data_IF_640958735844
#
_entry.id   IF_640958735844
#
_cell.length_a   1.000
_cell.length_b   1.000
_cell.length_c   1.000
_cell.angle_alpha   90.00
_cell.angle_beta   90.00
_cell.angle_gamma   90.00
#
_symmetry.space_group_name_H-M   'P 1'
#
loop_
_entity.id
_entity.type
_entity.pdbx_description
1 polymer ?
#
# COMPACT_ATOMS: atom_id res chain seq x y z
N UNK A 1 -20.16 32.41 9.42
CA UNK A 1 -20.60 31.22 9.74
C UNK A 1 -19.69 30.04 10.14
N UNK A 2 -18.00 30.09 9.37
CA UNK A 2 -17.09 29.33 9.86
C UNK A 2 -16.47 29.95 11.50
N UNK A 3 -16.40 31.26 11.57
CA UNK A 3 -16.34 31.63 13.21
C UNK A 3 -16.68 31.12 14.01
N UNK A 4 -18.06 31.43 14.34
CA UNK A 4 -18.87 30.12 15.36
C UNK A 4 -18.85 28.94 15.33
N UNK A 5 -19.03 28.52 14.43
CA UNK A 5 -17.91 26.88 14.06
C UNK A 5 -16.53 26.70 14.83
N UNK A 6 -15.78 27.27 14.49
CA UNK A 6 -14.29 26.83 15.19
C UNK A 6 -14.30 27.70 16.90
N UNK A 7 -14.91 28.72 17.11
CA UNK A 7 -15.30 29.06 18.70
C UNK A 7 -16.13 27.43 19.16
N UNK A 8 -17.13 27.10 19.10
CA UNK A 8 -18.07 26.04 18.91
C UNK A 8 -17.11 24.56 19.57
N UNK A 9 -16.54 24.88 18.05
CA UNK A 9 -15.13 23.08 18.40
C UNK A 9 -14.11 23.25 19.56
N UNK A 10 -13.60 23.96 19.63
CA UNK A 10 -12.47 24.52 20.44
C UNK A 10 -12.98 24.34 21.95
N UNK A 11 -14.06 24.96 22.24
CA UNK A 11 -15.10 24.40 23.23
C UNK A 11 -14.92 23.21 23.57
N UNK A 12 -15.48 21.82 22.62
CA UNK A 12 -16.22 20.95 22.60
C UNK A 12 -14.38 19.84 23.01
N UNK A 13 -13.62 20.84 22.06
CA UNK A 13 -12.70 19.84 22.41
C UNK A 13 -11.54 19.40 23.48
N UNK A 14 -12.06 20.34 24.37
CA UNK A 14 -11.64 19.70 26.20
C UNK A 14 -12.75 18.77 26.59
N UNK A 15 -14.21 18.57 26.03
CA UNK A 15 -14.78 17.61 26.43
C UNK A 15 -14.49 15.78 26.42
N UNK A 16 -13.69 15.81 25.10
CA UNK A 16 -13.09 14.87 24.35
C UNK A 16 -12.18 14.64 24.76
N UNK A 17 -10.94 15.38 24.95
CA UNK A 17 -9.65 15.13 25.80
C UNK A 17 -10.05 14.32 27.57
N UNK A 18 -11.06 15.06 28.33
CA UNK A 18 -10.99 14.87 29.15
C UNK A 18 -11.85 13.37 29.28
N UNK A 19 -13.18 12.89 28.32
CA UNK A 19 -13.79 11.82 27.87
C UNK A 19 -13.20 10.57 27.84
N UNK A 20 -12.11 10.69 26.99
CA UNK A 20 -11.98 9.74 25.60
C UNK A 20 -10.10 9.22 26.02
N UNK A 21 -9.93 9.71 26.66
CA UNK A 21 -8.02 9.28 27.65
C UNK A 21 -8.45 7.99 28.21
N UNK A 22 -7.89 7.02 27.22
CA UNK A 22 -7.55 5.89 27.65
C UNK A 22 -6.19 5.52 28.53
N UNK A 23 -6.08 5.60 29.93
CA UNK A 23 -4.51 5.52 29.98
C UNK A 23 -3.16 4.51 29.91
N UNK A 24 -2.17 4.56 29.12
CA UNK A 24 -1.83 4.25 28.76
C UNK A 24 -1.56 2.77 29.37
N UNK A 25 -1.23 2.20 31.02
CA UNK A 25 -1.66 1.39 31.51
C UNK A 25 -2.27 0.36 30.94
N UNK A 26 -3.08 0.68 30.86
CA UNK A 26 -4.14 -0.27 30.88
C UNK A 26 -4.13 -1.01 29.44
N UNK A 27 -3.26 -1.07 28.68
CA UNK A 27 -2.99 -1.42 27.59
C UNK A 27 -2.24 -2.84 27.74
N UNK A 28 -1.42 -2.18 28.76
CA UNK A 28 0.18 -3.31 29.36
C UNK A 28 -0.79 -4.55 30.35
N UNK A 29 -1.81 -4.02 30.86
CA UNK A 29 -2.71 -4.89 31.82
C UNK A 29 -3.57 -6.02 31.31
N UNK A 30 -4.09 -5.31 29.75
CA UNK A 30 -4.72 -6.12 29.47
C UNK A 30 -4.28 -6.71 28.51
N UNK A 31 -2.98 -6.42 27.99
CA UNK A 31 -2.00 -7.37 27.05
C UNK A 31 -2.67 -7.18 25.66
N UNK A 32 -3.35 -5.40 25.29
CA UNK A 32 -3.42 -5.10 24.02
C UNK A 32 -2.27 -4.81 23.44
N UNK A 33 -2.35 -5.12 22.16
CA UNK A 33 -0.76 -5.18 21.43
C UNK A 33 -1.20 -3.58 20.18
N UNK A 34 -1.12 -2.45 21.07
CA UNK A 34 -0.86 -1.38 20.10
C UNK A 34 -0.63 -1.22 18.81
N UNK A 35 -0.81 -0.99 17.55
CA UNK A 35 -0.77 -0.90 16.79
C UNK A 35 0.16 -2.66 16.10
N UNK A 36 -0.52 -3.37 16.13
CA UNK A 36 -0.23 -4.53 16.07
C UNK A 36 1.38 -4.81 16.78
N UNK A 37 1.57 -4.30 17.71
CA UNK A 37 2.57 -4.63 18.55
C UNK A 37 3.16 -5.12 19.88
N UNK A 38 3.67 -6.21 20.12
CA UNK A 38 3.25 -6.72 21.35
C UNK A 38 4.99 -5.24 22.31
N UNK A 39 4.93 -5.62 23.50
CA UNK A 39 5.60 -4.89 24.57
C UNK A 39 7.39 -4.72 23.86
N UNK A 40 7.84 -5.80 23.35
CA UNK A 40 8.83 -6.01 22.92
C UNK A 40 9.27 -5.29 21.39
N UNK A 41 8.20 -4.89 21.02
CA UNK A 41 8.47 -4.16 19.69
C UNK A 41 7.87 -5.19 18.47
N UNK A 42 7.87 -6.35 18.90
CA UNK A 42 7.76 -7.61 17.88
C UNK A 42 6.15 -7.28 17.27
N UNK A 43 6.05 -7.22 16.21
CA UNK A 43 4.58 -7.46 15.00
C UNK A 43 4.07 -8.54 15.67
N UNK A 44 2.37 -8.43 15.65
CA UNK A 44 1.71 -9.62 15.47
C UNK A 44 1.34 -10.38 14.22
N UNK A 45 1.14 -11.48 14.33
CA UNK A 45 1.03 -12.05 13.14
C UNK A 45 -0.27 -11.57 13.22
N UNK A 46 -0.69 -11.60 11.74
CA UNK A 46 -1.72 -11.32 11.05
C UNK A 46 -2.56 -11.81 9.95
N UNK A 47 -1.54 -12.43 9.48
CA UNK A 47 -2.06 -13.25 8.19
C UNK A 47 -0.59 -13.95 7.29
N UNK A 48 -1.31 -14.68 6.44
CA UNK A 48 -0.17 -15.29 5.54
C UNK A 48 -0.22 -14.90 4.31
N UNK A 49 0.79 -14.54 3.46
CA UNK A 49 1.39 -14.26 2.43
C UNK A 49 2.01 -15.29 1.41
N UNK A 50 1.77 -15.52 0.00
CA UNK A 50 3.08 -16.14 -0.55
C UNK A 50 3.78 -14.12 -1.79
N UNK A 51 3.38 -13.43 -1.12
CA UNK A 51 3.26 -12.10 -2.19
C UNK A 51 4.68 -11.89 -2.06
N UNK A 52 5.38 -11.78 -0.54
CA UNK A 52 6.68 -11.30 0.06
C UNK A 52 7.27 -11.05 1.39
N UNK A 53 8.32 -11.57 1.35
CA UNK A 53 8.81 -12.26 3.11
C UNK A 53 10.16 -11.25 3.24
N UNK A 54 10.04 -10.87 4.53
CA UNK A 54 11.01 -10.11 4.87
C UNK A 54 11.69 -10.89 6.06
N UNK A 55 13.19 -11.24 5.49
CA UNK A 55 14.28 -11.85 6.85
C UNK A 55 15.10 -10.62 7.64
N UNK A 56 14.96 -10.48 8.93
CA UNK A 56 15.31 -9.30 9.43
C UNK A 56 16.30 -9.62 11.03
N UNK A 57 15.93 -11.43 11.10
CA UNK A 57 16.58 -12.15 11.92
C UNK A 57 16.62 -13.79 11.55
N UNK A 58 18.25 -14.21 12.04
CA UNK A 58 17.91 -15.62 12.17
C UNK A 58 18.27 -15.99 13.78
N UNK A 59 17.66 -17.21 13.62
CA UNK A 59 17.51 -18.29 15.09
C UNK A 59 18.63 -18.98 14.93
N UNK A 60 19.72 -18.72 16.31
CA UNK A 60 20.79 -18.90 16.88
C UNK A 60 20.66 -19.44 18.17
N UNK A 61 20.94 -21.19 18.27
CA UNK A 61 20.64 -21.08 19.82
C UNK A 61 19.47 -21.28 20.41
N UNK A 62 18.21 -21.18 19.44
CA UNK A 62 17.16 -21.09 20.16
C UNK A 62 16.44 -19.82 20.37
N UNK A 63 17.87 -18.60 19.75
CA UNK A 63 17.75 -17.35 20.37
C UNK A 63 17.37 -16.66 19.04
N UNK A 64 16.78 -15.52 19.04
CA UNK A 64 16.54 -14.53 17.52
C UNK A 64 17.46 -13.41 17.90
N UNK A 65 18.65 -13.38 16.78
CA UNK A 65 19.74 -12.90 16.60
C UNK A 65 19.27 -12.21 15.20
N UNK A 66 19.79 -10.92 15.18
CA UNK A 66 19.28 -9.43 14.18
C UNK A 66 20.06 -10.27 12.72
N UNK A 67 20.04 -10.09 11.69
CA UNK A 67 20.82 -10.09 10.76
C UNK A 67 20.89 -9.44 9.31
N UNK A 68 21.41 -9.50 8.35
CA UNK A 68 21.38 -8.87 7.25
C UNK A 68 20.19 -8.76 6.68
N UNK A 69 19.35 -8.13 6.26
CA UNK A 69 18.01 -7.96 5.36
C UNK A 69 18.02 -8.33 4.87
N UNK A 70 17.08 -9.32 4.55
CA UNK A 70 16.79 -9.75 2.70
C UNK A 70 15.34 -9.94 2.34
N UNK A 71 14.99 -9.43 1.43
CA UNK A 71 13.43 -8.77 1.16
C UNK A 71 13.57 -10.16 -0.41
N UNK A 72 12.56 -10.35 -0.12
CA UNK A 72 11.84 -11.72 -1.22
C UNK A 72 10.39 -11.54 -1.64
N UNK A 73 10.57 -11.27 -2.84
CA UNK A 73 8.87 -11.33 -3.81
C UNK A 73 8.68 -12.58 -4.22
N UNK A 74 7.97 -13.42 -4.16
CA UNK A 74 6.90 -14.46 -4.91
C UNK A 74 8.09 -15.40 -4.67
N UNK A 75 9.08 -15.50 -3.82
CA UNK A 75 10.22 -16.81 -3.34
C UNK A 75 11.61 -16.13 -4.25
N UNK A 76 11.84 -14.96 -4.61
CA UNK A 76 13.43 -14.75 -5.33
C UNK A 76 13.44 -13.45 -4.47
N UNK A 77 15.05 -13.34 -4.33
CA UNK A 77 15.66 -12.72 -3.54
C UNK A 77 15.83 -11.28 -4.66
N UNK A 78 15.17 -10.00 -3.45
CA UNK A 78 15.12 -8.89 -4.80
C UNK A 78 16.39 -8.48 -5.31
N UNK A 79 17.82 -8.66 -4.41
CA UNK A 79 19.14 -8.57 -4.98
C UNK A 79 19.54 -9.16 -6.30
N UNK A 80 19.09 -10.43 -6.21
CA UNK A 80 19.22 -11.46 -7.67
C UNK A 80 18.15 -10.64 -8.71
N UNK A 81 17.07 -10.25 -8.13
CA UNK A 81 16.04 -9.69 -9.29
C UNK A 81 16.59 -8.06 -10.00
N UNK A 82 17.57 -7.70 -8.92
CA UNK A 82 17.77 -6.60 -9.41
C UNK A 82 19.51 -6.75 -10.52
N UNK A 83 20.31 -7.91 -10.13
CA UNK A 83 21.40 -8.34 -10.51
C UNK A 83 21.19 -8.91 -12.09
N UNK A 84 20.13 -9.73 -12.14
CA UNK A 84 19.55 -10.09 -13.45
C UNK A 84 19.04 -8.98 -14.20
N UNK A 85 18.81 -7.75 -13.67
CA UNK A 85 18.04 -6.93 -14.89
C UNK A 85 19.70 -6.60 -15.38
N UNK A 86 19.12 -5.92 -16.52
CA UNK A 86 20.07 -5.29 -17.70
C UNK A 86 20.71 -3.93 -17.88
N UNK A 87 22.21 -3.54 -17.83
CA UNK A 87 22.55 -1.75 -16.64
C UNK A 87 21.23 -1.13 -17.32
N UNK A 88 20.68 -1.02 -18.13
CA UNK A 88 19.60 0.04 -19.03
C UNK A 88 18.17 -0.84 -19.10
N UNK A 89 18.15 -1.54 -18.53
CA UNK A 89 16.64 -1.99 -18.30
C UNK A 89 15.91 -1.69 -16.72
N UNK A 90 14.74 -0.73 -17.23
CA UNK A 90 13.85 -0.79 -16.02
C UNK A 90 13.25 -2.34 -15.86
N UNK A 91 13.46 -2.18 -14.16
CA UNK A 91 12.63 -3.42 -14.10
C UNK A 91 11.38 -3.57 -13.66
N UNK A 92 10.54 -2.21 -13.37
CA UNK A 92 9.42 -2.14 -13.17
C UNK A 92 8.14 -3.29 -13.87
N UNK A 93 7.63 -3.25 -14.68
CA UNK A 93 7.24 -4.23 -15.56
C UNK A 93 7.17 -5.38 -15.43
N UNK A 94 8.74 -6.16 -15.31
CA UNK A 94 9.02 -7.38 -14.99
C UNK A 94 8.48 -7.85 -13.63
N UNK A 95 8.63 -6.82 -12.88
CA UNK A 95 8.28 -6.98 -11.25
C UNK A 95 7.01 -6.59 -10.86
N UNK A 96 5.81 -6.14 -11.89
CA UNK A 96 4.90 -5.70 -11.18
C UNK A 96 4.07 -7.49 -11.52
N UNK A 97 4.36 -7.69 -12.99
CA UNK A 97 3.88 -8.82 -13.65
C UNK A 97 4.17 -10.13 -12.59
N UNK A 98 5.61 -9.97 -11.85
CA UNK A 98 6.12 -11.06 -10.35
C UNK A 98 4.83 -11.01 -9.89
N UNK A 99 4.74 -9.67 -9.42
CA UNK A 99 3.99 -9.90 -7.97
C UNK A 99 2.47 -10.09 -8.02
N UNK A 100 2.07 -9.55 -9.38
CA UNK A 100 0.52 -9.99 -9.74
C UNK A 100 0.63 -11.35 -10.05
N UNK A 101 1.31 -11.88 -11.19
CA UNK A 101 0.72 -13.45 -11.35
C UNK A 101 1.55 -14.29 -10.38
N UNK A 102 2.97 -14.09 -9.96
CA UNK A 102 3.28 -14.85 -9.25
C UNK A 102 4.47 -15.99 -9.98
N UNK A 103 4.85 -15.12 -10.80
CA UNK A 103 5.69 -16.03 -11.82
C UNK A 103 6.62 -15.09 -12.71
N UNK A 104 7.80 -15.25 -12.94
CA UNK A 104 8.21 -14.10 -13.98
C UNK A 104 8.07 -14.68 -15.58
N UNK A 105 8.11 -13.39 -15.68
CA UNK A 105 7.00 -13.18 -17.75
C UNK A 105 8.24 -14.02 -17.83
N UNK A 106 7.62 -14.82 -19.33
CA UNK A 106 8.53 -15.22 -20.21
C UNK A 106 8.63 -13.92 -21.46
N UNK A 107 9.69 -13.84 -22.50
CA UNK A 107 10.06 -12.42 -23.42
C UNK A 107 8.75 -11.96 -24.02
N UNK A 108 7.77 -13.04 -24.59
CA UNK A 108 6.37 -12.79 -25.01
C UNK A 108 5.17 -11.74 -24.13
N UNK A 109 4.84 -13.10 -22.99
CA UNK A 109 4.39 -12.36 -21.52
C UNK A 109 4.98 -10.85 -21.49
N UNK A 110 5.89 -10.63 -21.32
CA UNK A 110 6.64 -9.10 -20.89
C UNK A 110 6.05 -8.01 -22.20
N UNK A 111 6.11 -8.65 -23.52
CA UNK A 111 5.96 -7.68 -24.23
C UNK A 111 4.09 -7.28 -24.38
N UNK A 112 3.59 -8.62 -23.91
CA UNK A 112 1.91 -8.35 -24.25
C UNK A 112 1.59 -7.78 -22.74
N UNK A 113 2.10 -7.56 -21.53
CA UNK A 113 1.38 -6.97 -20.44
C UNK A 113 2.13 -5.66 -20.80
N UNK A 114 3.48 -5.33 -21.03
CA UNK A 114 4.14 -3.92 -21.50
C UNK A 114 3.10 -3.30 -22.43
N UNK A 115 2.43 -3.90 -23.36
CA UNK A 115 1.30 -3.09 -24.45
C UNK A 115 0.02 -2.74 -23.54
N UNK A 116 -0.76 -3.80 -22.96
CA UNK A 116 -1.55 -3.51 -22.31
C UNK A 116 -1.45 -2.32 -21.55
N UNK A 117 -0.31 -2.61 -20.24
CA UNK A 117 -0.33 -1.42 -19.61
C UNK A 117 -0.27 -0.03 -20.13
N UNK A 118 0.74 -0.32 -21.26
CA UNK A 118 0.70 0.95 -22.20
C UNK A 118 -0.31 1.76 -22.44
N UNK A 119 -1.64 0.94 -23.36
CA UNK A 119 -2.74 1.22 -23.81
C UNK A 119 -3.83 1.47 -22.55
N UNK A 120 -3.75 1.31 -21.38
CA UNK A 120 -4.27 1.66 -19.93
C UNK A 120 -3.77 2.46 -18.94
N UNK A 121 -2.54 3.46 -19.95
CA UNK A 121 -2.39 5.06 -19.79
C UNK A 121 -3.19 6.05 -19.96
N UNK A 122 -4.19 6.05 -20.47
CA UNK A 122 -4.82 6.85 -21.30
C UNK A 122 -5.86 7.16 -20.30
N UNK A 123 -6.36 8.34 -19.51
CA UNK A 123 -7.38 8.60 -18.76
C UNK A 123 -8.78 9.15 -19.66
N UNK A 124 -9.81 8.78 -18.87
CA UNK A 124 -10.88 9.48 -19.70
C UNK A 124 -11.33 10.75 -20.27
N UNK A 125 -11.61 10.87 -21.55
CA UNK A 125 -12.19 12.32 -22.44
C UNK A 125 -12.43 13.10 -20.81
N UNK A 126 -11.75 14.22 -20.65
CA UNK A 126 -11.72 15.33 -20.06
C UNK A 126 -11.39 15.26 -18.47
N UNK A 127 -10.70 13.88 -18.07
CA UNK A 127 -10.70 13.60 -17.33
C UNK A 127 -9.43 14.78 -16.36
N UNK A 128 -8.50 14.91 -16.92
CA UNK A 128 -7.41 15.93 -16.64
C UNK A 128 -8.35 17.66 -16.30
N UNK A 129 -9.12 18.03 -16.92
CA UNK A 129 -9.44 18.97 -16.74
C UNK A 129 -10.38 19.28 -15.71
N UNK A 130 -11.35 18.03 -15.66
CA UNK A 130 -12.54 18.28 -14.88
C UNK A 130 -12.44 17.55 -13.48
N UNK A 131 -11.00 17.05 -13.51
CA UNK A 131 -11.20 16.51 -12.16
C UNK A 131 -9.68 16.94 -11.80
N UNK A 132 -9.00 16.78 -12.50
CA UNK A 132 -7.31 17.13 -11.67
C UNK A 132 -7.41 18.49 -11.65
N UNK A 133 -7.33 19.15 -12.75
CA UNK A 133 -7.33 20.86 -12.84
C UNK A 133 -8.24 21.56 -12.03
N UNK A 134 -10.08 20.85 -11.98
CA UNK A 134 -11.04 21.70 -11.50
C UNK A 134 -10.48 22.60 -10.33
N UNK A 135 -10.25 21.44 -9.20
CA UNK A 135 -9.83 21.88 -8.11
C UNK A 135 -8.49 21.44 -7.50
N UNK A 136 -7.06 21.99 -7.76
CA UNK A 136 -6.13 21.82 -7.65
C UNK A 136 -5.82 21.99 -5.88
N UNK A 137 -5.51 20.78 -5.63
CA UNK A 137 -4.87 21.04 -4.08
C UNK A 137 -3.15 21.32 -4.19
N UNK A 138 -2.91 21.69 -2.83
CA UNK A 138 -1.48 22.04 -2.57
C UNK A 138 -1.13 20.68 -2.61
N UNK A 139 -2.01 19.88 -1.69
CA UNK A 139 -1.75 18.14 -1.43
C UNK A 139 -2.02 16.96 -2.71
N UNK A 140 -0.99 16.59 -3.09
CA UNK A 140 -0.67 15.75 -4.04
C UNK A 140 -1.60 13.97 -4.14
N UNK A 141 -0.78 14.00 -2.51
CA UNK A 141 -2.17 12.76 -1.92
C UNK A 141 -3.88 13.06 -2.00
N UNK A 142 -3.92 14.25 -1.90
CA UNK A 142 -5.57 14.19 -2.02
C UNK A 142 -5.54 14.48 -3.48
N UNK A 143 -5.13 14.58 -4.14
CA UNK A 143 -5.16 15.04 -5.77
C UNK A 143 -5.27 13.44 -6.47
N UNK A 144 -4.32 12.67 -6.05
CA UNK A 144 -4.31 10.96 -6.19
C UNK A 144 -5.41 10.09 -5.78
N UNK A 145 -5.76 10.55 -4.24
CA UNK A 145 -7.06 9.90 -3.74
C UNK A 145 -8.23 10.12 -4.58
N UNK A 146 -8.58 11.64 -4.86
CA UNK A 146 -9.53 12.42 -5.58
C UNK A 146 -9.83 11.26 -7.21
N UNK A 147 -8.62 11.82 -7.58
CA UNK A 147 -9.04 11.09 -9.19
C UNK A 147 -8.96 9.03 -8.90
N UNK A 148 -8.12 8.78 -8.02
CA UNK A 148 -8.54 6.84 -8.18
C UNK A 148 -10.14 7.30 -8.05
N UNK A 149 -10.83 7.45 -6.97
CA UNK A 149 -12.01 7.30 -6.64
C UNK A 149 -13.07 8.16 -7.90
N UNK A 150 -12.60 9.11 -7.88
CA UNK A 150 -13.42 9.25 -9.59
C UNK A 150 -13.20 8.58 -10.63
N UNK A 151 -12.15 8.18 -11.07
CA UNK A 151 -11.88 6.69 -12.08
C UNK A 151 -13.35 5.78 -12.18
N UNK A 152 -13.14 5.39 -10.43
CA UNK A 152 -14.18 4.26 -9.58
C UNK A 152 -15.56 4.48 -10.61
N UNK A 153 -16.13 5.80 -10.81
CA UNK A 153 -17.05 6.27 -11.49
C UNK A 153 -17.22 6.28 -12.26
N UNK A 154 -16.67 6.30 -13.98
CA UNK A 154 -16.30 5.76 -15.21
C UNK A 154 -15.91 4.45 -15.13
N UNK A 155 -15.83 3.33 -14.31
CA UNK A 155 -15.59 1.82 -13.80
C UNK A 155 -17.16 1.50 -13.95
N UNK A 156 -17.87 0.71 -14.66
CA UNK A 156 -19.29 0.26 -14.86
C UNK A 156 -19.36 -1.31 -13.75
N UNK A 157 -17.96 -2.00 -13.82
CA UNK A 157 -17.81 -2.70 -13.22
C UNK A 157 -16.94 -2.87 -11.95
N UNK A 158 -17.26 -1.71 -11.06
CA UNK A 158 -15.98 -1.35 -10.24
C UNK A 158 -16.40 -2.20 -8.84
N UNK A 159 -17.13 -2.33 -8.77
CA UNK A 159 -17.52 -3.36 -7.90
C UNK A 159 -17.52 -5.08 -7.56
N UNK A 160 -17.35 -5.29 -9.09
CA UNK A 160 -17.54 -6.67 -9.40
C UNK A 160 -15.78 -6.93 -8.69
N UNK A 161 -15.36 -7.65 -7.92
CA UNK A 161 -14.41 -8.49 -7.10
C UNK A 161 -13.89 -9.98 -7.42
N UNK A 162 -14.65 -10.26 -8.93
CA UNK A 162 -13.88 -11.33 -9.91
C UNK A 162 -12.60 -11.08 -10.16
N UNK A 163 -11.44 -12.25 -9.71
CA UNK A 163 -10.25 -11.98 -10.26
C UNK A 163 -9.75 -11.87 -11.70
N UNK A 164 -10.32 -11.93 -12.78
CA UNK A 164 -10.28 -11.24 -13.90
C UNK A 164 -10.94 -9.57 -14.06
N UNK A 165 -11.72 -9.36 -13.34
CA UNK A 165 -12.14 -8.01 -13.07
C UNK A 165 -11.23 -7.72 -12.08
N UNK A 166 -10.80 -7.91 -11.26
CA UNK A 166 -9.36 -7.25 -10.67
C UNK A 166 -8.67 -7.46 -11.06
N UNK A 167 -8.21 -7.78 -12.34
CA UNK A 167 -6.57 -8.08 -13.67
C UNK A 167 -6.99 -6.59 -14.07
N UNK A 168 -8.38 -5.98 -14.55
CA UNK A 168 -8.68 -5.26 -15.49
C UNK A 168 -8.28 -3.73 -15.22
#
# INVERSE_FOLDING_TARGET
MIENLNQYVQKQADICFKNDKISPRLYKEYGVNLGLRDVNGKGVLTGLTNISKIVSSKAVDGRRVPCDGELWYRGYNVKDLIQDLGKNEFGFEKIAYLLLMGELPNKKDLQDFCEVIGKSRILPTNFTRDVIMKAPSSDIMNTMTRSILTLASYDKLAKDTNVDNSLR
#
